data_IF_629680999546
#
_entry.id   IF_629680999546
#
_cell.length_a   1.000
_cell.length_b   1.000
_cell.length_c   1.000
_cell.angle_alpha   90.00
_cell.angle_beta   90.00
_cell.angle_gamma   90.00
#
_symmetry.space_group_name_H-M   'P 1'
#
loop_
_entity.id
_entity.type
_entity.pdbx_description
1 polymer ?
#
# COMPACT_ATOMS: atom_id res chain seq x y z
N UNK A 1 -9.73 5.55 -7.44
CA UNK A 1 -8.37 4.83 -6.80
C UNK A 1 -8.89 4.05 -5.13
N UNK A 2 -7.28 3.42 -4.83
CA UNK A 2 -7.86 3.21 -3.58
C UNK A 2 -7.09 4.40 -2.92
N UNK A 3 -6.69 5.78 -3.06
CA UNK A 3 -6.20 6.64 -1.88
C UNK A 3 -5.63 6.15 -1.13
N UNK A 4 -4.26 5.18 -1.56
CA UNK A 4 -3.47 4.56 -1.17
C UNK A 4 -2.31 5.44 0.07
N UNK A 5 -2.31 7.09 -0.86
CA UNK A 5 -1.00 7.88 -0.24
C UNK A 5 -1.54 8.77 1.35
N UNK A 6 -3.52 8.86 0.22
CA UNK A 6 -3.86 9.53 2.08
C UNK A 6 -4.42 8.19 3.50
N UNK A 7 -4.35 7.38 2.84
CA UNK A 7 -4.81 6.23 4.03
C UNK A 7 -3.63 5.98 4.62
N UNK A 8 -2.31 6.01 3.83
CA UNK A 8 -1.34 5.77 4.87
C UNK A 8 -1.25 6.63 5.88
N UNK A 9 -1.38 8.13 5.14
CA UNK A 9 -1.40 9.62 5.97
C UNK A 9 -2.42 9.56 7.37
N UNK A 10 -3.51 8.95 6.61
CA UNK A 10 -4.21 8.97 8.13
C UNK A 10 -4.21 8.04 8.88
N UNK A 11 -3.42 7.32 9.00
CA UNK A 11 -2.68 5.94 9.77
C UNK A 11 -1.52 6.15 10.53
N UNK A 12 -0.89 7.01 10.15
CA UNK A 12 0.65 7.53 10.38
C UNK A 12 1.52 6.25 9.75
N UNK A 13 1.43 5.91 8.62
CA UNK A 13 2.35 4.89 8.09
C UNK A 13 3.07 5.81 7.20
N UNK A 14 4.18 4.99 6.59
CA UNK A 14 4.99 5.06 6.05
C UNK A 14 5.06 4.41 4.27
N UNK A 15 5.42 4.83 3.19
CA UNK A 15 5.61 4.13 2.14
C UNK A 15 6.35 2.79 2.87
N UNK A 16 7.41 2.93 3.36
CA UNK A 16 8.63 1.99 3.78
C UNK A 16 8.14 1.05 4.54
N UNK A 17 7.09 1.46 5.58
CA UNK A 17 6.28 0.46 6.08
C UNK A 17 5.30 -0.30 5.12
N UNK A 18 4.60 -0.12 3.94
CA UNK A 18 3.97 -0.37 2.97
C UNK A 18 4.69 -1.83 2.42
N UNK A 19 6.13 -0.94 1.77
CA UNK A 19 7.01 -1.58 0.88
C UNK A 19 7.63 -3.15 1.56
N UNK A 20 7.45 -2.73 3.30
CA UNK A 20 8.12 -4.30 3.60
C UNK A 20 6.73 -5.05 4.53
N UNK A 21 6.00 -4.53 4.38
CA UNK A 21 4.23 -5.22 4.44
C UNK A 21 4.19 -6.21 3.08
N UNK A 22 4.34 -5.30 1.48
CA UNK A 22 3.97 -6.13 0.37
C UNK A 22 5.39 -7.21 0.53
N UNK A 23 6.36 -7.01 0.84
CA UNK A 23 7.82 -8.00 0.64
C UNK A 23 7.32 -9.15 1.66
N UNK A 24 6.49 -9.13 2.77
CA UNK A 24 5.96 -10.16 3.29
C UNK A 24 5.34 -11.13 2.52
N UNK A 25 4.64 -10.44 1.66
CA UNK A 25 3.35 -10.76 0.60
C UNK A 25 3.84 -11.70 -0.33
N UNK A 26 5.15 -11.99 -0.52
CA UNK A 26 5.99 -12.02 -2.08
C UNK A 26 5.77 -10.97 -2.86
N UNK A 27 5.85 -9.71 -2.72
CA UNK A 27 5.65 -9.05 -3.90
C UNK A 27 7.11 -8.12 -3.74
N UNK A 28 7.88 -8.35 -4.80
CA UNK A 28 9.49 -7.85 -4.81
C UNK A 28 9.02 -5.88 -5.47
N UNK A 29 8.50 -5.27 -4.79
CA UNK A 29 8.30 -3.85 -5.21
C UNK A 29 9.60 -3.35 -4.59
N UNK A 30 10.31 -2.42 -5.55
CA UNK A 30 11.36 -1.33 -5.38
C UNK A 30 10.85 -0.22 -5.09
N UNK A 31 11.44 0.65 -4.04
CA UNK A 31 11.12 2.24 -3.51
C UNK A 31 10.87 3.16 -4.82
N UNK A 32 11.14 3.47 -5.11
CA UNK A 32 10.88 3.86 -6.64
C UNK A 32 9.85 3.95 -7.39
N UNK A 33 9.20 2.05 -7.39
CA UNK A 33 8.65 1.32 -7.88
C UNK A 33 6.69 2.03 -7.36
N UNK A 34 7.11 1.66 -5.81
CA UNK A 34 5.88 1.81 -4.94
C UNK A 34 5.28 2.69 -5.17
N UNK A 35 5.98 4.03 -5.05
CA UNK A 35 6.00 5.67 -4.90
C UNK A 35 5.21 6.06 -6.52
N UNK A 36 5.89 5.20 -7.68
CA UNK A 36 5.17 5.73 -8.89
C UNK A 36 3.75 4.96 -8.86
N UNK A 37 3.45 4.09 -8.29
CA UNK A 37 2.46 3.19 -8.56
C UNK A 37 1.62 3.57 -7.93
N UNK A 38 1.78 4.02 -6.81
CA UNK A 38 0.86 5.09 -5.73
C UNK A 38 0.12 6.04 -6.68
N UNK A 39 1.38 7.18 -6.67
CA UNK A 39 0.82 8.39 -7.85
C UNK A 39 0.37 7.98 -8.50
N UNK A 40 0.10 6.78 -9.17
CA UNK A 40 -1.10 6.63 -10.54
C UNK A 40 0.23 6.51 -11.88
N UNK A 41 1.59 6.35 -11.75
CA UNK A 41 2.51 6.66 -12.87
C UNK A 41 2.67 5.54 -13.71
N UNK A 42 2.08 4.07 -12.98
CA UNK A 42 1.92 2.88 -13.69
C UNK A 42 0.88 2.67 -14.39
N UNK A 43 0.48 1.39 -15.51
CA UNK A 43 -0.82 1.65 -15.76
C UNK A 43 -0.44 0.18 -16.31
N UNK A 44 -0.17 -1.01 -15.66
CA UNK A 44 0.33 -2.19 -16.34
C UNK A 44 0.17 -3.19 -15.23
N UNK A 45 -0.26 -4.45 -15.56
CA UNK A 45 -1.40 -5.41 -14.67
C UNK A 45 -0.74 -5.51 -13.60
N UNK A 46 1.00 -5.89 -13.39
CA UNK A 46 1.60 -5.78 -12.08
C UNK A 46 1.38 -4.76 -11.47
N UNK A 47 1.22 -3.45 -11.39
CA UNK A 47 1.10 -2.42 -10.85
C UNK A 47 -0.46 -2.57 -10.74
N UNK A 48 -1.85 -3.26 -11.19
CA UNK A 48 -2.94 -3.42 -10.65
C UNK A 48 -2.75 -4.02 -8.92
N UNK A 49 -2.35 -5.51 -9.01
CA UNK A 49 -2.46 -6.33 -8.57
C UNK A 49 -0.86 -6.06 -7.35
N UNK A 50 -0.67 -4.66 -7.10
CA UNK A 50 0.51 -4.24 -6.12
C UNK A 50 -0.81 -3.76 -4.89
N UNK A 51 -1.55 -2.43 -6.11
CA UNK A 51 -2.56 -2.00 -5.56
C UNK A 51 -3.50 -2.38 -5.06
N UNK A 52 -4.11 -3.81 -5.86
CA UNK A 52 -4.74 -4.33 -4.91
C UNK A 52 -4.70 -5.02 -3.80
N UNK A 53 -3.18 -5.18 -3.16
CA UNK A 53 -2.31 -5.99 -2.08
C UNK A 53 -2.50 -4.92 -1.11
N UNK A 54 -2.26 -3.80 -1.47
CA UNK A 54 -1.98 -2.32 -0.85
C UNK A 54 -3.70 -2.07 -0.43
N UNK A 55 -4.17 -1.91 -1.24
CA UNK A 55 -5.73 -1.58 -0.77
C UNK A 55 -5.72 -3.07 0.47
N UNK A 56 -5.56 -4.22 0.67
CA UNK A 56 -5.70 -5.44 1.22
C UNK A 56 -5.10 -4.90 2.82
N UNK A 57 -3.84 -4.60 2.60
CA UNK A 57 -2.92 -4.50 3.60
C UNK A 57 -3.60 -3.18 4.52
N UNK A 58 -4.08 -2.26 3.89
CA UNK A 58 -4.65 -0.76 4.57
C UNK A 58 -6.02 -1.43 5.09
N UNK A 59 -6.50 -1.83 4.03
CA UNK A 59 -8.06 -2.27 5.10
C UNK A 59 -7.73 -3.10 6.35
N UNK A 60 -6.87 -4.01 6.55
CA UNK A 60 -6.51 -4.62 7.40
C UNK A 60 -5.78 -3.89 8.79
N UNK A 61 -5.18 -2.85 8.60
CA UNK A 61 -4.90 -2.00 9.74
C UNK A 61 -5.73 -1.11 9.75
N UNK A 62 -6.44 -0.43 8.97
CA UNK A 62 -7.22 0.19 9.18
C UNK A 62 -8.42 -0.66 10.32
N UNK A 63 -8.76 -1.72 9.77
CA UNK A 63 -9.78 -2.52 11.02
C UNK A 63 -9.11 -2.46 12.23
N UNK A 64 -7.44 -3.30 11.90
CA UNK A 64 -7.11 -3.41 13.78
C UNK A 64 -7.12 -1.79 14.11
N UNK A 65 -6.53 -0.87 13.99
CA UNK A 65 -6.63 0.90 14.53
C UNK A 65 -8.27 0.85 15.14
N UNK A 66 -9.46 0.88 14.01
CA UNK A 66 -10.79 0.52 14.52
C UNK A 66 -11.31 -0.31 15.58
N UNK A 67 -10.57 -1.51 15.78
CA UNK A 67 -11.00 -2.29 16.93
C UNK A 67 -9.95 -2.09 18.24
N UNK A 68 -8.84 -1.45 18.36
CA UNK A 68 -7.82 -1.15 19.52
C UNK A 68 -8.17 0.13 19.45
N UNK A 69 -9.23 0.61 19.68
CA UNK A 69 -9.63 1.73 20.83
C UNK A 69 -10.92 1.34 21.83
#
# INVERSE_FOLDING_TARGET
MYNIKDRLSNLHLTQVWLLKALRERGFNTQPPQLSNIINGNYTYAKATKVLEECNTILTEAENYARNST
#
